data_IF_846250909611
#
_entry.id   IF_846250909611
#
_cell.length_a   1.000
_cell.length_b   1.000
_cell.length_c   1.000
_cell.angle_alpha   90.00
_cell.angle_beta   90.00
_cell.angle_gamma   90.00
#
_symmetry.space_group_name_H-M   'P 1'
#
loop_
_entity.id
_entity.type
_entity.pdbx_description
1 polymer ?
#
# COMPACT_ATOMS: atom_id res chain seq x y z
N UNK A 1 -1.71 25.84 10.24
CA UNK A 1 -0.15 25.71 10.44
C UNK A 1 0.20 25.08 9.59
N UNK A 2 -1.17 24.10 8.33
CA UNK A 2 -0.80 24.48 6.78
C UNK A 2 -0.58 25.11 6.17
N UNK A 3 -0.43 26.49 6.02
CA UNK A 3 -0.25 27.50 5.37
C UNK A 3 1.54 27.75 5.40
N UNK A 4 1.71 27.49 6.65
CA UNK A 4 3.36 28.17 6.85
C UNK A 4 4.59 27.74 6.37
N UNK A 5 4.21 26.32 6.39
CA UNK A 5 5.40 24.85 5.85
C UNK A 5 5.23 24.90 4.49
N UNK A 6 3.34 25.37 3.76
CA UNK A 6 3.56 25.25 2.61
C UNK A 6 4.03 26.43 1.54
N UNK A 7 4.46 27.32 2.10
CA UNK A 7 4.83 28.67 1.41
C UNK A 7 6.69 28.26 1.34
N UNK A 8 7.12 27.23 2.59
CA UNK A 8 8.70 26.50 2.55
C UNK A 8 8.75 25.88 1.54
N UNK A 9 7.66 24.93 0.99
CA UNK A 9 7.71 23.56 0.20
C UNK A 9 7.69 24.26 -1.20
N UNK A 10 7.02 25.32 -1.61
CA UNK A 10 6.93 26.42 -2.92
C UNK A 10 8.40 26.78 -2.93
N UNK A 11 8.81 27.17 -2.34
CA UNK A 11 10.42 27.78 -2.87
C UNK A 11 11.34 26.92 -2.40
N UNK A 12 11.22 25.68 -1.94
CA UNK A 12 12.35 24.41 -2.05
C UNK A 12 11.93 23.78 -3.37
N UNK A 13 11.03 23.54 -4.24
CA UNK A 13 10.37 23.04 -5.12
C UNK A 13 11.20 23.04 -6.85
N UNK A 14 11.39 24.67 -6.80
CA UNK A 14 12.38 24.55 -7.77
C UNK A 14 14.01 24.18 -7.71
N UNK A 15 14.48 23.57 -6.98
CA UNK A 15 15.89 23.40 -6.15
C UNK A 15 16.04 22.06 -6.10
N UNK A 16 14.82 21.30 -6.16
CA UNK A 16 14.79 19.96 -5.88
C UNK A 16 14.43 19.24 -7.33
N UNK A 17 15.29 17.70 -7.45
CA UNK A 17 15.06 16.71 -8.50
C UNK A 17 13.96 16.53 -8.75
N UNK A 18 13.06 16.92 -9.89
CA UNK A 18 11.30 16.41 -10.97
C UNK A 18 11.03 16.80 -9.44
N UNK A 19 10.57 18.01 -8.94
CA UNK A 19 9.37 19.04 -8.53
C UNK A 19 8.39 18.00 -8.46
N UNK A 20 7.68 17.51 -10.06
CA UNK A 20 6.54 16.71 -9.76
C UNK A 20 6.27 16.16 -8.79
N UNK A 21 6.83 15.24 -8.22
CA UNK A 21 7.00 14.08 -7.63
C UNK A 21 6.09 14.56 -6.25
N UNK A 22 5.93 16.24 -5.54
CA UNK A 22 5.79 16.05 -4.42
C UNK A 22 4.19 17.41 -4.79
N UNK A 23 4.05 17.80 -5.78
CA UNK A 23 2.72 18.45 -5.93
C UNK A 23 1.32 18.00 -6.17
N UNK A 24 1.28 16.45 -6.01
CA UNK A 24 -0.06 16.43 -6.07
C UNK A 24 -0.50 16.34 -7.24
N UNK A 25 -2.31 16.77 -7.36
CA UNK A 25 -2.97 17.13 -8.39
C UNK A 25 -3.08 16.44 -9.51
N UNK A 26 -3.09 15.02 -9.75
CA UNK A 26 -2.88 13.78 -10.59
C UNK A 26 -4.66 13.70 -11.07
N UNK A 27 -4.48 13.84 -12.12
CA UNK A 27 -5.71 13.25 -13.33
C UNK A 27 -6.27 11.89 -12.04
N UNK A 28 -7.07 11.83 -12.08
CA UNK A 28 -7.99 10.84 -10.91
C UNK A 28 -7.95 10.61 -9.51
N UNK A 29 -7.21 11.71 -9.01
CA UNK A 29 -6.71 11.62 -8.15
C UNK A 29 -8.40 12.15 -6.88
N UNK A 30 -8.39 11.56 -5.95
CA UNK A 30 -9.65 11.69 -5.45
C UNK A 30 -9.45 12.51 -3.75
N UNK A 31 -10.67 13.38 -3.91
CA UNK A 31 -9.90 14.29 -2.73
C UNK A 31 -11.43 14.68 -1.93
N UNK A 32 -11.36 14.26 -0.54
CA UNK A 32 -12.62 14.48 0.20
C UNK A 32 -12.03 15.02 1.06
N UNK A 33 -13.11 15.36 1.87
CA UNK A 33 -13.20 16.98 2.82
C UNK A 33 -12.43 16.20 4.35
N UNK A 34 -11.19 16.86 4.18
CA UNK A 34 -10.68 16.48 5.11
C UNK A 34 -11.61 16.76 6.89
N UNK A 35 -12.31 17.55 6.72
CA UNK A 35 -12.67 18.31 8.10
C UNK A 35 -14.09 17.25 8.10
N UNK A 36 -14.63 17.30 7.57
CA UNK A 36 -15.93 16.16 7.91
C UNK A 36 -15.93 14.51 7.29
N UNK A 37 -14.74 14.16 6.78
CA UNK A 37 -14.22 13.02 6.81
C UNK A 37 -13.56 12.48 8.59
N UNK A 38 -14.08 11.27 8.85
CA UNK A 38 -13.84 10.73 10.18
C UNK A 38 -12.58 9.77 10.38
N UNK A 39 -12.15 8.83 9.56
CA UNK A 39 -11.58 8.09 9.33
C UNK A 39 -10.25 8.39 8.12
N UNK A 40 -8.79 8.62 8.38
CA UNK A 40 -7.97 9.17 7.60
C UNK A 40 -6.81 8.33 7.44
N UNK A 41 -7.29 7.15 5.99
CA UNK A 41 -5.95 6.94 6.05
C UNK A 41 -4.89 6.91 5.05
N UNK A 42 -2.99 7.05 5.03
CA UNK A 42 -2.46 7.29 4.53
C UNK A 42 -1.80 6.22 3.62
N UNK A 43 -1.91 5.78 2.77
CA UNK A 43 -1.25 4.61 1.83
C UNK A 43 0.46 5.28 1.01
N UNK A 44 0.98 4.20 1.78
CA UNK A 44 2.56 4.47 1.82
C UNK A 44 3.16 3.21 0.57
N UNK A 45 3.85 4.09 -0.23
CA UNK A 45 4.70 3.28 -1.24
C UNK A 45 5.93 3.79 -0.65
N UNK A 46 6.92 3.41 0.38
CA UNK A 46 8.30 3.48 0.71
C UNK A 46 9.45 3.53 -0.26
N UNK A 47 9.44 4.30 -1.18
CA UNK A 47 10.15 4.63 -2.05
C UNK A 47 9.54 5.89 -2.75
N UNK A 48 10.68 6.43 -4.09
CA UNK A 48 10.15 7.47 -4.84
C UNK A 48 8.46 7.45 -5.79
N UNK A 49 7.88 8.29 -5.90
CA UNK A 49 6.87 8.78 -6.26
C UNK A 49 6.50 8.01 -7.95
N UNK A 50 8.09 7.97 -8.78
CA UNK A 50 7.73 7.30 -10.04
C UNK A 50 7.87 6.17 -10.05
N UNK A 51 8.32 5.22 -8.90
CA UNK A 51 7.96 3.66 -8.96
C UNK A 51 6.91 3.08 -8.20
N UNK A 52 6.31 3.98 -6.90
CA UNK A 52 5.34 3.44 -6.00
C UNK A 52 4.00 4.51 -7.28
N UNK A 53 3.85 5.10 -8.11
CA UNK A 53 2.92 5.05 -8.75
C UNK A 53 2.33 4.36 -9.83
N UNK A 54 3.38 3.04 -10.27
CA UNK A 54 3.55 1.68 -11.10
C UNK A 54 2.68 0.82 -10.53
N UNK A 55 2.59 0.85 -9.24
CA UNK A 55 2.26 -0.21 -8.26
C UNK A 55 0.85 -0.62 -7.90
N UNK A 56 -0.16 -1.30 -9.11
CA UNK A 56 -1.03 -1.55 -8.89
C UNK A 56 -1.52 -1.97 -7.80
N UNK A 57 -1.03 -2.84 -6.41
CA UNK A 57 -1.93 -3.05 -5.53
C UNK A 57 -2.13 -1.73 -4.56
N UNK A 58 -1.10 -0.94 -4.59
CA UNK A 58 -1.47 0.31 -3.98
C UNK A 58 -2.64 1.58 -4.39
N UNK A 59 -2.83 0.94 -5.73
CA UNK A 59 -4.20 1.90 -7.15
C UNK A 59 -5.43 1.34 -6.37
N UNK A 60 -5.39 -0.14 -6.11
CA UNK A 60 -6.93 -1.24 -5.51
C UNK A 60 -6.64 -0.63 -4.57
N UNK A 61 -5.73 -0.59 -3.17
CA UNK A 61 -6.11 -0.20 -1.55
C UNK A 61 -6.61 1.12 -2.05
N UNK A 62 -6.15 1.73 -2.52
CA UNK A 62 -6.88 3.67 -2.66
C UNK A 62 -7.81 4.05 -3.68
N UNK A 63 -8.89 2.78 -4.20
CA UNK A 63 -9.47 2.60 -4.85
C UNK A 63 -10.92 2.37 -4.00
N UNK A 64 -10.37 1.47 -3.34
CA UNK A 64 -11.50 0.43 -1.92
C UNK A 64 -11.45 1.18 -0.88
N UNK A 65 -10.69 2.17 -0.56
CA UNK A 65 -10.71 3.23 1.07
C UNK A 65 -11.58 4.59 0.33
N UNK A 66 -11.28 4.63 -0.92
CA UNK A 66 -12.03 5.87 -1.29
C UNK A 66 -13.46 6.03 -1.70
N UNK A 67 -13.76 4.46 -2.12
CA UNK A 67 -15.13 3.97 -2.61
C UNK A 67 -15.87 3.99 -0.86
N UNK A 68 -15.24 4.13 0.32
CA UNK A 68 -15.93 3.10 1.27
C UNK A 68 -16.52 5.16 2.26
N UNK A 69 -17.83 4.61 2.90
CA UNK A 69 -18.49 6.07 3.29
C UNK A 69 -17.61 6.20 4.67
N UNK A 70 -17.24 7.45 4.98
CA UNK A 70 -16.49 8.24 5.75
C UNK A 70 -15.28 7.91 6.10
N UNK A 71 -14.57 7.28 5.12
CA UNK A 71 -13.21 7.18 5.03
C UNK A 71 -12.11 7.85 4.11
N UNK A 72 -11.18 8.60 4.13
CA UNK A 72 -10.52 9.05 3.18
C UNK A 72 -9.30 8.38 2.79
N UNK A 73 -8.75 8.19 1.99
CA UNK A 73 -7.42 7.79 1.25
C UNK A 73 -6.19 8.53 0.67
N UNK A 74 -5.33 8.86 1.52
CA UNK A 74 -4.42 9.63 0.77
C UNK A 74 -3.07 8.65 0.17
N UNK A 75 -2.42 9.79 -0.46
CA UNK A 75 -0.89 8.58 -0.81
C UNK A 75 0.46 9.41 -0.31
N UNK A 76 1.21 8.65 0.16
CA UNK A 76 2.68 9.92 0.08
C UNK A 76 3.46 8.50 -0.09
N UNK A 77 4.50 9.40 -0.41
CA UNK A 77 6.07 8.73 -0.96
C UNK A 77 7.13 9.24 -0.11
N UNK A 78 8.54 7.77 -0.32
CA UNK A 78 10.11 8.57 0.64
C UNK A 78 10.44 9.62 -0.45
N UNK A 79 10.77 10.79 -0.51
CA UNK A 79 11.52 11.65 -0.83
C UNK A 79 12.93 11.23 -1.42
N UNK A 80 13.03 12.09 -2.62
CA UNK A 80 14.17 11.58 -2.59
C UNK A 80 15.49 12.26 -1.85
N UNK A 81 16.51 11.32 -1.61
CA UNK A 81 17.39 12.63 -0.22
C UNK A 81 17.79 14.09 -1.10
N UNK A 82 17.24 14.68 -1.59
CA UNK A 82 17.76 15.61 -1.76
C UNK A 82 16.27 16.66 -1.53
N UNK A 83 15.51 16.04 -1.72
CA UNK A 83 13.86 16.76 -1.29
C UNK A 83 13.86 16.33 0.18
N UNK A 84 14.84 15.03 1.12
CA UNK A 84 14.63 14.88 1.99
C UNK A 84 15.28 15.94 2.94
N UNK A 85 16.65 15.99 2.60
CA UNK A 85 17.38 17.16 2.76
C UNK A 85 16.71 18.34 3.41
N UNK A 86 16.11 18.95 2.29
CA UNK A 86 15.87 20.03 2.17
C UNK A 86 14.25 20.38 3.28
N UNK A 87 13.32 19.16 3.20
CA UNK A 87 12.32 19.18 4.05
C UNK A 87 12.44 19.09 5.61
N UNK A 88 14.09 18.29 5.63
CA UNK A 88 14.54 18.23 7.22
C UNK A 88 15.14 20.09 7.54
N UNK A 89 15.70 20.80 6.43
CA UNK A 89 16.87 21.63 6.80
C UNK A 89 15.40 22.98 7.05
N UNK A 90 14.43 23.03 6.17
CA UNK A 90 13.11 23.70 5.86
C UNK A 90 11.96 23.45 7.09
N UNK A 91 12.31 22.33 8.13
CA UNK A 91 11.26 21.78 8.78
C UNK A 91 10.08 21.81 8.03
N UNK A 92 9.91 21.63 6.66
CA UNK A 92 8.60 20.61 6.19
C UNK A 92 8.32 19.36 6.56
N UNK A 93 7.42 19.01 6.73
CA UNK A 93 6.87 17.58 7.43
C UNK A 93 6.78 16.87 5.97
N UNK A 94 6.47 15.20 6.52
CA UNK A 94 6.33 14.38 5.51
C UNK A 94 4.41 14.49 5.39
N UNK A 95 4.44 14.53 4.13
CA UNK A 95 2.53 14.78 4.01
C UNK A 95 1.84 14.18 2.99
N UNK A 96 0.10 13.54 3.44
CA UNK A 96 -0.53 13.25 2.60
C UNK A 96 -0.30 14.65 0.86
N UNK A 97 -0.25 13.60 -0.71
CA UNK A 97 -0.03 14.05 -1.64
C UNK A 97 -1.71 15.00 -2.16
N UNK A 98 -2.77 14.45 -1.81
CA UNK A 98 -3.90 14.97 -1.89
C UNK A 98 -4.03 16.53 -1.50
N UNK A 99 -4.40 16.42 -0.07
CA UNK A 99 -4.52 17.44 0.59
C UNK A 99 -3.53 17.77 1.76
N UNK A 100 -2.17 18.05 1.14
CA UNK A 100 -0.97 17.95 2.24
C UNK A 100 -1.45 18.29 3.78
N UNK A 101 -1.85 17.30 3.92
CA UNK A 101 -1.86 17.05 5.71
C UNK A 101 -0.41 16.23 5.95
N UNK A 102 -0.17 17.07 7.26
CA UNK A 102 1.37 16.07 8.13
C UNK A 102 1.03 14.64 7.89
N UNK A 103 1.65 13.73 8.08
CA UNK A 103 1.56 12.37 8.17
C UNK A 103 0.90 11.88 9.30
N UNK A 104 1.42 12.65 10.61
CA UNK A 104 1.11 12.41 11.53
C UNK A 104 -0.37 13.11 12.17
N UNK A 105 -0.88 13.47 11.19
CA UNK A 105 -2.73 13.92 11.05
C UNK A 105 -3.51 12.66 11.20
N UNK A 106 -2.92 11.87 10.34
CA UNK A 106 -3.62 10.44 9.56
C UNK A 106 -3.87 9.67 10.71
N UNK A 107 -5.00 8.62 10.88
CA UNK A 107 -5.65 7.89 11.75
C UNK A 107 -4.71 6.57 11.49
N UNK A 108 -4.23 6.12 10.46
CA UNK A 108 -4.01 4.87 9.88
C UNK A 108 -2.62 5.23 8.59
N UNK A 109 -1.65 4.82 9.08
CA UNK A 109 -0.27 4.75 7.82
C UNK A 109 -0.26 3.10 7.23
N UNK A 110 -0.56 3.41 6.06
CA UNK A 110 -0.77 1.55 5.18
C UNK A 110 0.82 1.23 4.38
N UNK A 111 1.72 0.93 4.73
CA UNK A 111 2.60 0.59 3.59
C UNK A 111 2.92 -0.79 2.85
N UNK A 112 2.94 -0.26 1.88
CA UNK A 112 2.75 -1.54 1.01
C UNK A 112 4.70 -1.93 0.42
N UNK A 113 4.97 -2.96 1.27
CA UNK A 113 6.48 -3.75 1.02
C UNK A 113 6.25 -5.33 0.38
N UNK A 114 6.68 -4.91 -1.22
CA UNK A 114 6.52 -5.72 -1.75
C UNK A 114 7.51 -6.66 -1.86
N UNK A 115 8.98 -6.09 -1.58
CA UNK A 115 10.74 -6.38 -1.35
C UNK A 115 11.30 -6.03 -0.07
N UNK A 116 11.90 -6.85 0.28
CA UNK A 116 13.15 -6.70 1.69
C UNK A 116 13.72 -5.04 1.63
N UNK A 117 14.32 -4.90 0.38
CA UNK A 117 14.80 -3.56 0.13
C UNK A 117 14.24 -2.31 0.51
N UNK A 118 13.09 -2.13 0.70
CA UNK A 118 12.14 -0.65 1.03
C UNK A 118 12.51 -0.58 2.82
N UNK A 119 12.59 -1.85 3.42
CA UNK A 119 12.62 -1.52 4.68
C UNK A 119 13.26 0.17 5.62
N UNK A 120 14.13 -0.16 4.93
CA UNK A 120 14.98 1.27 5.22
C UNK A 120 14.46 2.63 5.24
N UNK A 121 14.16 2.16 3.75
CA UNK A 121 12.89 3.66 3.74
C UNK A 121 11.77 3.36 4.02
N UNK A 122 11.20 2.72 5.06
CA UNK A 122 10.02 2.85 5.89
C UNK A 122 10.71 3.34 6.80
N UNK A 123 12.37 2.72 7.42
CA UNK A 123 12.50 3.84 8.09
C UNK A 123 12.68 5.36 8.35
N UNK A 124 13.11 5.36 7.07
CA UNK A 124 13.36 7.01 6.79
C UNK A 124 12.01 7.90 6.46
N UNK A 125 10.85 7.14 6.10
CA UNK A 125 9.74 7.53 5.85
C UNK A 125 9.00 7.81 7.59
N UNK A 126 9.34 7.20 8.58
CA UNK A 126 8.70 7.45 10.06
C UNK A 126 9.64 7.99 10.50
N UNK A 127 10.93 8.25 10.58
CA UNK A 127 11.83 9.67 10.82
C UNK A 127 11.79 10.95 10.17
N UNK A 128 11.69 10.89 9.20
CA UNK A 128 11.17 12.16 8.02
C UNK A 128 9.24 12.89 8.03
N UNK A 129 9.16 11.86 8.75
CA UNK A 129 7.41 12.29 9.39
C UNK A 129 7.23 12.58 10.78
N UNK A 130 8.13 12.30 11.30
CA UNK A 130 8.74 12.69 13.03
C UNK A 130 7.58 11.91 13.57
N UNK A 131 7.74 11.06 13.45
CA UNK A 131 7.64 9.02 14.26
C UNK A 131 8.26 8.53 14.94
N UNK A 132 7.82 8.19 16.43
CA UNK A 132 8.50 7.36 17.01
C UNK A 132 8.97 6.16 16.15
N UNK A 133 10.25 5.51 15.34
CA UNK A 133 10.25 4.55 14.76
C UNK A 133 9.67 3.13 15.55
N UNK A 134 9.93 3.03 16.41
CA UNK A 134 9.74 1.89 17.26
C UNK A 134 8.33 1.97 17.69
N UNK A 135 7.95 0.31 17.18
CA UNK A 135 6.15 0.31 17.85
C UNK A 135 5.95 0.46 18.86
N UNK A 136 6.50 0.47 20.13
CA UNK A 136 6.33 0.21 21.53
C UNK A 136 6.45 2.02 21.90
N UNK A 137 7.17 2.43 21.32
CA UNK A 137 7.36 3.79 21.77
C UNK A 137 5.61 4.89 21.60
N UNK A 138 5.15 4.06 20.21
CA UNK A 138 3.64 4.84 19.78
C UNK A 138 2.50 4.76 20.22
N UNK A 139 1.65 5.03 20.74
CA UNK A 139 0.69 5.27 21.41
C UNK A 139 -0.78 5.57 20.60
N UNK A 140 -1.90 5.67 21.35
CA UNK A 140 -2.86 6.16 21.03
C UNK A 140 -2.93 7.67 20.13
N UNK A 141 -1.72 8.74 20.44
CA UNK A 141 -1.76 9.50 19.58
C UNK A 141 -1.02 9.51 18.60
N UNK A 142 -0.28 8.94 18.15
CA UNK A 142 0.06 8.30 17.29
C UNK A 142 -0.70 7.60 16.17
N UNK A 143 -0.74 7.65 14.91
CA UNK A 143 -1.00 7.01 13.78
C UNK A 143 -1.23 5.30 14.09
N UNK A 144 -1.93 4.43 13.68
CA UNK A 144 -1.42 2.74 13.51
C UNK A 144 -0.38 2.78 12.05
N UNK A 145 0.56 2.30 12.43
CA UNK A 145 1.68 2.06 11.20
C UNK A 145 1.56 0.38 10.97
N UNK A 146 0.88 0.23 9.67
CA UNK A 146 0.29 -0.94 9.28
C UNK A 146 1.06 -1.42 7.96
N UNK A 147 1.85 -2.44 8.08
CA UNK A 147 2.62 -2.86 6.52
C UNK A 147 1.97 -4.08 5.95
N UNK A 148 1.71 -4.14 4.39
CA UNK A 148 1.34 -5.39 3.95
C UNK A 148 2.38 -5.92 2.47
N UNK A 149 2.21 -6.51 1.58
CA UNK A 149 2.64 -6.56 0.32
C UNK A 149 3.44 -8.14 0.50
N UNK A 150 4.45 -8.65 -0.28
CA UNK A 150 4.89 -9.88 -0.34
C UNK A 150 5.99 -10.06 0.66
N UNK A 151 6.94 -8.63 0.59
CA UNK A 151 8.17 -9.25 2.11
C UNK A 151 7.33 -8.81 3.08
N UNK A 152 5.99 -9.15 3.54
CA UNK A 152 5.58 -9.02 5.19
C UNK A 152 4.99 -10.41 4.79
N UNK A 153 5.10 -11.93 3.96
CA UNK A 153 5.33 -13.22 4.40
C UNK A 153 6.43 -13.70 5.53
N UNK A 154 7.72 -12.53 5.40
CA UNK A 154 8.69 -12.51 6.86
C UNK A 154 8.39 -11.16 7.53
N UNK A 155 7.62 -11.28 8.32
CA UNK A 155 7.49 -9.94 9.03
C UNK A 155 8.35 -9.79 10.01
N UNK A 156 9.54 -10.49 10.81
CA UNK A 156 10.26 -10.32 12.16
C UNK A 156 11.25 -9.58 11.64
N UNK A 157 11.76 -9.29 10.39
CA UNK A 157 13.24 -8.53 10.22
C UNK A 157 12.87 -6.67 10.21
N UNK A 158 11.64 -6.73 10.73
CA UNK A 158 11.09 -5.25 10.75
C UNK A 158 9.54 -5.35 12.08
N UNK A 159 9.76 -6.48 12.38
CA UNK A 159 8.36 -6.19 13.36
C UNK A 159 8.62 -5.65 14.34
N UNK A 160 9.70 -4.94 14.73
CA UNK A 160 10.15 -3.92 15.92
C UNK A 160 9.49 -2.21 15.78
N UNK A 161 8.93 -2.37 14.37
CA UNK A 161 9.06 -0.70 13.62
C UNK A 161 7.44 -0.79 13.34
N UNK A 162 6.96 -1.75 13.22
CA UNK A 162 5.31 -1.84 12.48
C UNK A 162 4.59 -2.12 13.41
N UNK A 163 3.17 -1.84 13.75
CA UNK A 163 2.01 -1.82 14.79
C UNK A 163 1.42 -3.49 14.33
N UNK A 164 1.05 -3.74 12.77
CA UNK A 164 0.46 -4.52 12.20
C UNK A 164 0.60 -5.13 10.73
N UNK A 165 0.92 -5.97 10.64
CA UNK A 165 1.38 -6.71 9.10
C UNK A 165 0.05 -7.10 8.77
N UNK A 166 -0.68 -7.23 7.25
CA UNK A 166 -1.29 -7.70 6.79
C UNK A 166 -0.64 -8.84 6.00
N UNK A 167 -0.35 -9.93 5.56
CA UNK A 167 -0.17 -11.32 4.93
C UNK A 167 -1.24 -12.07 3.99
N UNK A 168 -1.35 -11.51 2.86
CA UNK A 168 -1.65 -12.23 1.74
C UNK A 168 -2.37 -10.39 0.88
N UNK A 169 -3.63 -10.91 0.38
CA UNK A 169 -4.25 -10.23 -0.10
C UNK A 169 -5.02 -8.95 0.53
N UNK A 170 -4.95 -7.67 0.21
CA UNK A 170 -5.58 -6.80 1.03
C UNK A 170 -6.89 -6.53 1.01
N UNK A 171 -7.08 -6.67 -0.12
CA UNK A 171 -8.55 -6.23 -0.76
C UNK A 171 -9.69 -5.83 0.50
N UNK A 172 -9.94 -7.22 0.85
CA UNK A 172 -10.94 -7.14 1.86
C UNK A 172 -10.03 -7.10 3.38
N UNK A 173 -8.72 -6.87 4.03
CA UNK A 173 -8.34 -7.22 4.41
C UNK A 173 -8.10 -5.48 4.53
N UNK A 174 -7.86 -4.75 4.09
CA UNK A 174 -7.97 -3.23 4.49
C UNK A 174 -9.49 -2.62 4.62
N UNK A 175 -10.51 -3.30 4.25
CA UNK A 175 -11.74 -3.00 4.58
C UNK A 175 -12.01 -3.55 6.06
N UNK A 176 -11.75 -4.81 7.01
CA UNK A 176 -12.08 -5.18 7.71
C UNK A 176 -10.87 -4.63 9.01
N UNK A 177 -9.75 -4.32 8.43
CA UNK A 177 -8.87 -3.54 9.72
C UNK A 177 -9.28 -1.86 9.44
N UNK A 178 -9.53 -1.16 8.63
CA UNK A 178 -10.67 0.17 8.92
C UNK A 178 -12.19 -0.28 9.70
N UNK A 179 -12.47 -0.47 9.82
CA UNK A 179 -13.81 -0.77 10.20
C UNK A 179 -13.64 -1.68 11.60
N UNK A 180 -12.63 -2.30 12.23
CA UNK A 180 -11.96 -3.18 13.00
C UNK A 180 -11.64 -1.38 14.30
N UNK A 181 -10.51 -0.85 13.47
CA UNK A 181 -10.50 0.45 13.60
C UNK A 181 -11.40 1.40 14.11
N UNK A 182 -12.09 1.57 13.83
CA UNK A 182 -13.63 2.29 14.00
C UNK A 182 -14.21 2.06 14.93
N UNK A 183 -13.92 1.05 15.27
CA UNK A 183 -14.60 0.43 16.55
C UNK A 183 -14.03 0.56 17.78
N UNK A 184 -12.79 0.61 17.59
CA UNK A 184 -11.84 0.88 19.08
C UNK A 184 -10.78 2.07 19.30
N UNK A 185 -11.05 2.67 18.35
CA UNK A 185 -10.27 4.01 18.12
C UNK A 185 -10.28 5.17 18.99
N UNK A 186 -11.36 4.69 19.94
CA UNK A 186 -10.83 5.73 21.50
C UNK A 186 -10.68 4.70 22.78
N UNK A 187 -10.17 3.62 22.09
CA UNK A 187 -9.35 2.59 22.89
C UNK A 187 -8.24 2.83 23.11
N UNK A 188 -7.41 2.17 24.21
CA UNK A 188 -6.06 3.06 24.16
C UNK A 188 -5.22 1.77 23.07
N UNK A 189 -3.99 1.88 22.88
CA UNK A 189 -3.07 1.43 22.06
C UNK A 189 -3.17 -0.26 22.00
N UNK A 190 -2.82 -0.85 23.31
CA UNK A 190 -3.04 -2.00 23.59
C UNK A 190 -4.43 -3.11 22.87
N UNK A 191 -5.56 -2.41 23.22
CA UNK A 191 -7.00 -2.75 23.29
C UNK A 191 -7.23 -2.81 21.04
N UNK A 192 -6.58 -1.51 20.76
CA UNK A 192 -6.76 -1.28 19.33
C UNK A 192 -6.00 -2.62 18.65
N UNK A 193 -5.00 -2.92 19.12
CA UNK A 193 -3.98 -4.21 18.28
C UNK A 193 -4.29 -4.97 18.83
N UNK A 194 -4.76 -5.69 20.30
CA UNK A 194 -5.49 -6.73 20.03
C UNK A 194 -6.74 -6.97 19.34
N UNK A 195 -7.74 -5.77 18.57
CA UNK A 195 -8.65 -5.96 18.25
C UNK A 195 -8.55 -6.74 16.07
N UNK A 196 -7.14 -5.84 16.36
CA UNK A 196 -6.43 -5.73 15.16
C UNK A 196 -6.52 -7.25 14.80
N UNK A 197 -5.46 -7.89 15.57
CA UNK A 197 -5.21 -9.40 15.96
C UNK A 197 -5.95 -10.14 15.48
N UNK A 198 -7.45 -9.57 16.10
CA UNK A 198 -8.67 -10.70 15.70
C UNK A 198 -9.28 -10.68 14.14
N UNK A 199 -8.50 -9.82 13.11
CA UNK A 199 -8.92 -9.72 12.02
C UNK A 199 -7.49 -10.89 10.84
N UNK A 200 -8.98 -11.94 10.41
CA UNK A 200 -8.06 -12.59 9.77
C UNK A 200 -6.88 -12.09 8.65
N UNK A 201 -5.55 -12.76 8.79
CA UNK A 201 -4.63 -12.34 8.03
C UNK A 201 -3.33 -11.23 8.77
N UNK A 202 -4.39 -11.05 9.89
CA UNK A 202 -2.77 -9.84 10.18
C UNK A 202 -2.57 -10.33 11.34
N UNK A 203 -0.84 -9.97 11.60
CA UNK A 203 0.05 -10.32 12.15
C UNK A 203 0.08 -9.24 13.29
N UNK A 204 -0.05 -8.87 14.23
CA UNK A 204 0.95 -8.11 15.43
C UNK A 204 1.37 -8.20 16.51
N UNK A 205 2.94 -7.99 15.95
CA UNK A 205 4.15 -8.54 17.06
C UNK A 205 4.56 -8.61 18.27
N UNK A 206 3.60 -7.34 18.69
CA UNK A 206 3.56 -6.94 20.17
C UNK A 206 2.79 -7.97 20.89
N UNK A 207 2.33 -8.95 20.05
CA UNK A 207 1.36 -9.77 20.75
C UNK A 207 1.79 -11.48 20.92
N UNK A 208 2.93 -11.12 20.72
CA UNK A 208 3.58 -12.50 20.31
C UNK A 208 4.91 -12.28 20.86
N UNK A 209 5.44 -13.55 21.77
CA UNK A 209 7.20 -13.75 21.62
C UNK A 209 7.65 -14.49 20.65
N UNK A 210 9.17 -14.26 20.16
CA UNK A 210 9.97 -14.97 19.27
C UNK A 210 11.16 -14.99 20.55
N UNK A 211 11.24 -17.08 20.34
CA UNK A 211 12.25 -17.40 20.82
C UNK A 211 13.49 -17.46 19.96
N UNK A 212 14.47 -17.02 20.21
CA UNK A 212 15.80 -17.29 19.35
C UNK A 212 16.73 -18.77 20.05
N UNK A 213 17.52 -19.22 19.22
CA UNK A 213 18.62 -19.60 18.84
C UNK A 213 19.72 -18.95 19.25
N UNK A 214 20.60 -20.17 19.70
CA UNK A 214 22.15 -19.06 20.04
C UNK A 214 22.48 -18.59 18.92
N UNK A 215 22.41 -19.06 17.55
CA UNK A 215 22.96 -18.17 16.59
C UNK A 215 22.08 -17.44 15.79
N UNK A 216 20.61 -16.81 16.56
CA UNK A 216 20.23 -15.55 16.61
C UNK A 216 18.96 -16.26 15.49
N UNK A 217 18.83 -17.23 14.83
CA UNK A 217 18.08 -17.26 14.03
C UNK A 217 16.46 -17.99 14.94
N UNK A 218 15.49 -17.40 14.17
CA UNK A 218 14.16 -17.45 14.84
C UNK A 218 14.11 -19.62 15.22
N UNK A 219 13.60 -19.46 16.60
CA UNK A 219 13.28 -21.12 17.06
C UNK A 219 11.57 -21.01 17.39
N UNK A 220 11.24 -20.04 17.66
CA UNK A 220 10.26 -20.35 17.63
C UNK A 220 8.66 -18.97 17.37
N UNK A 221 7.93 -18.85 17.43
CA UNK A 221 6.82 -17.51 17.34
C UNK A 221 5.99 -18.53 18.18
N UNK A 222 5.50 -17.59 19.63
CA UNK A 222 4.43 -18.02 20.27
C UNK A 222 3.52 -16.99 20.94
N UNK A 223 2.09 -17.32 20.65
CA UNK A 223 1.26 -15.96 20.84
C UNK A 223 1.50 -15.80 22.40
N UNK A 224 1.00 -14.46 22.42
CA UNK A 224 0.80 -13.86 24.20
C UNK A 224 -0.15 -14.55 25.37
N UNK A 225 -1.51 -14.89 24.31
CA UNK A 225 -2.07 -15.17 25.34
C UNK A 225 -3.25 -16.67 24.15
N UNK A 226 -4.10 -17.02 24.97
CA UNK A 226 -4.36 -18.73 24.40
C UNK A 226 -5.19 -17.71 23.16
N UNK A 227 -6.11 -16.43 23.40
CA UNK A 227 -6.88 -16.17 21.97
C UNK A 227 -6.04 -15.88 20.91
N UNK A 228 -5.29 -15.29 20.66
CA UNK A 228 -4.13 -14.91 19.54
C UNK A 228 -4.06 -16.22 18.60
N UNK A 229 -4.16 -15.56 17.10
CA UNK A 229 -4.36 -16.94 16.06
C UNK A 229 -3.04 -17.42 16.43
N UNK A 230 -2.32 -18.54 15.86
CA UNK A 230 -1.35 -19.25 16.04
C UNK A 230 -1.81 -20.66 15.02
N UNK A 231 -1.64 -21.03 13.43
CA UNK A 231 -0.62 -19.81 12.77
C UNK A 231 -1.41 -19.05 12.02
N UNK A 232 -1.17 -17.63 11.51
CA UNK A 232 -1.62 -16.75 10.98
C UNK A 232 -1.86 -17.06 9.48
N UNK A 233 -3.41 -16.84 9.49
CA UNK A 233 -3.26 -17.48 7.57
C UNK A 233 -3.47 -16.51 7.10
N UNK A 234 -2.64 -16.72 6.04
CA UNK A 234 -2.78 -15.61 5.01
C UNK A 234 -4.24 -15.19 4.28
N UNK A 235 -4.53 -14.02 4.26
CA UNK A 235 -5.67 -14.00 3.35
C UNK A 235 -5.20 -14.08 1.83
N UNK A 236 -6.71 -14.73 1.13
CA UNK A 236 -6.66 -15.35 0.13
C UNK A 236 -8.06 -14.33 -0.35
N UNK A 237 -8.29 -13.68 -1.46
CA UNK A 237 -9.28 -13.48 -2.21
C UNK A 237 -9.77 -14.63 -3.40
N UNK A 238 -11.04 -15.00 -3.36
CA UNK A 238 -11.04 -16.07 -4.26
C UNK A 238 -11.65 -15.80 -5.49
N UNK A 239 -12.03 -14.33 -5.51
CA UNK A 239 -12.37 -13.81 -6.61
C UNK A 239 -11.99 -12.18 -6.48
N UNK A 240 -11.04 -12.09 -7.77
CA UNK A 240 -10.27 -10.41 -7.63
C UNK A 240 -11.35 -9.72 -7.45
N UNK A 241 -11.18 -8.52 -7.08
CA UNK A 241 -12.55 -7.42 -7.16
C UNK A 241 -12.06 -6.73 -8.09
N UNK A 242 -13.29 -5.95 -9.07
CA UNK A 242 -13.15 -5.53 -10.04
C UNK A 242 -11.95 -4.68 -10.49
N UNK A 243 -11.63 -4.43 -11.64
CA UNK A 243 -10.03 -3.95 -11.86
C UNK A 243 -10.32 -2.48 -11.92
N UNK A 244 -9.49 -1.87 -11.06
CA UNK A 244 -9.70 0.06 -11.08
C UNK A 244 -9.28 0.47 -12.15
N UNK A 245 -10.17 0.67 -12.90
CA UNK A 245 -10.57 1.62 -14.37
C UNK A 245 -9.96 3.34 -14.46
N UNK A 246 -10.28 4.02 -12.90
CA UNK A 246 -9.51 5.39 -12.74
C UNK A 246 -8.13 5.43 -12.08
N UNK A 247 -7.77 4.54 -12.68
CA UNK A 247 -6.25 5.41 -12.45
C UNK A 247 -5.57 6.09 -12.58
N UNK A 248 -4.42 6.69 -11.50
CA UNK A 248 -3.89 7.79 -11.25
C UNK A 248 -3.29 8.32 -12.07
N UNK A 249 -2.96 9.28 -13.56
CA UNK A 249 -2.00 10.01 -14.47
C UNK A 249 -0.77 10.54 -13.76
N UNK A 250 0.05 10.47 -13.69
CA UNK A 250 1.63 10.91 -12.64
C UNK A 250 1.69 12.23 -13.98
N UNK A 251 2.17 12.92 -12.63
CA UNK A 251 2.68 14.50 -13.02
C UNK A 251 4.16 14.35 -13.48
N UNK A 252 4.87 13.22 -13.70
CA UNK A 252 6.10 12.91 -14.39
C UNK A 252 5.85 11.84 -14.76
N UNK A 253 7.26 11.30 -15.76
CA UNK A 253 7.31 10.72 -16.07
C UNK A 253 7.14 8.89 -15.14
N UNK A 254 7.11 8.00 -15.08
CA UNK A 254 7.09 7.04 -14.06
C UNK A 254 7.55 5.56 -15.08
N UNK A 255 7.95 4.55 -14.22
CA UNK A 255 8.76 3.47 -14.71
C UNK A 255 7.69 2.47 -15.43
N UNK A 256 6.59 2.23 -15.10
CA UNK A 256 5.56 2.09 -16.16
C UNK A 256 4.33 3.10 -16.34
N UNK A 257 4.90 3.20 -17.22
CA UNK A 257 3.90 4.90 -17.86
C UNK A 257 2.43 4.29 -18.81
N UNK A 258 2.07 3.84 -18.58
CA UNK A 258 0.84 2.81 -19.44
C UNK A 258 -0.38 2.32 -18.33
N UNK A 259 -1.18 2.49 -19.06
CA UNK A 259 -2.67 1.41 -18.60
C UNK A 259 -2.14 -0.26 -17.82
N UNK A 260 -2.47 -0.35 -16.17
CA UNK A 260 -2.44 -1.69 -16.17
C UNK A 260 -4.25 -2.53 -15.76
N UNK A 261 -3.72 -3.41 -16.08
CA UNK A 261 -5.04 -4.33 -15.90
C UNK A 261 -4.46 -5.96 -15.89
N UNK A 262 -4.90 -5.84 -14.38
CA UNK A 262 -4.43 -7.49 -14.24
C UNK A 262 -4.93 -8.70 -14.31
N UNK A 263 -4.86 -9.31 -15.47
CA UNK A 263 -6.03 -10.25 -15.95
C UNK A 263 -5.39 -11.84 -15.31
N UNK A 264 -4.33 -11.98 -14.15
CA UNK A 264 -4.72 -13.42 -13.64
C UNK A 264 -4.12 -12.87 -12.33
N UNK A 265 -4.05 -13.19 -11.04
CA UNK A 265 -2.81 -13.42 -9.73
C UNK A 265 -3.01 -14.86 -9.44
N UNK A 266 -1.51 -15.21 -9.21
CA UNK A 266 -1.26 -16.61 -8.95
C UNK A 266 -0.18 -16.77 -10.26
N UNK A 267 0.20 -18.25 -9.71
CA UNK A 267 0.69 -18.97 -11.11
C UNK A 267 1.04 -20.32 -10.98
N UNK A 268 0.59 -21.04 -11.73
CA UNK A 268 0.52 -22.56 -11.63
C UNK A 268 2.20 -23.17 -11.95
N UNK A 269 3.01 -21.95 -12.15
CA UNK A 269 4.38 -22.73 -12.57
C UNK A 269 5.23 -23.11 -11.15
N UNK A 270 5.38 -23.96 -10.85
CA UNK A 270 6.08 -24.80 -9.61
C UNK A 270 7.47 -24.15 -9.62
N UNK A 271 8.19 -23.01 -10.06
CA UNK A 271 9.59 -22.43 -9.70
C UNK A 271 10.09 -22.64 -8.59
N UNK A 272 11.08 -23.15 -8.28
CA UNK A 272 11.41 -23.56 -6.40
C UNK A 272 11.85 -22.27 -6.20
N UNK A 273 12.62 -21.11 -7.08
CA UNK A 273 13.26 -19.79 -6.61
C UNK A 273 12.11 -18.71 -7.20
N UNK A 274 11.02 -18.90 -7.16
CA UNK A 274 10.02 -18.06 -7.11
C UNK A 274 9.02 -17.80 -6.03
N UNK A 275 9.21 -16.64 -5.21
CA UNK A 275 8.44 -16.45 -4.13
C UNK A 275 7.01 -16.45 -4.19
N UNK A 276 7.22 -15.05 -4.87
CA UNK A 276 5.66 -14.76 -5.75
C UNK A 276 4.90 -15.88 -6.51
N UNK A 277 5.32 -17.19 -7.09
CA UNK A 277 4.61 -18.21 -7.41
C UNK A 277 4.14 -18.83 -5.99
N UNK A 278 4.64 -18.94 -4.99
CA UNK A 278 4.11 -19.50 -3.51
C UNK A 278 3.34 -18.79 -2.91
N UNK A 279 3.31 -17.38 -3.29
CA UNK A 279 2.49 -16.46 -2.02
C UNK A 279 1.31 -15.98 -2.72
N UNK A 280 1.42 -15.90 -3.90
CA UNK A 280 -0.06 -15.66 -4.37
C UNK A 280 -0.66 -17.52 -5.13
N UNK A 281 -0.93 -17.69 -4.74
CA UNK A 281 -1.66 -18.86 -4.94
C UNK A 281 -2.90 -18.98 -4.35
N UNK A 282 -4.02 -19.57 -4.64
CA UNK A 282 -4.13 -20.06 -6.27
C UNK A 282 -3.95 -19.14 -7.23
N UNK A 283 -4.11 -19.64 -8.52
CA UNK A 283 -4.05 -19.00 -9.27
C UNK A 283 -5.66 -18.80 -9.82
N UNK A 284 -5.79 -17.85 -10.04
CA UNK A 284 -7.34 -16.94 -9.90
C UNK A 284 -7.23 -15.90 -11.40
N UNK A 285 -7.94 -16.20 -12.34
CA UNK A 285 -8.20 -15.54 -13.32
C UNK A 285 -9.48 -14.56 -13.49
N UNK A 286 -9.35 -13.50 -14.32
CA UNK A 286 -10.51 -12.88 -14.73
C UNK A 286 -11.54 -12.79 -16.19
N UNK A 287 -12.61 -13.20 -15.83
CA UNK A 287 -13.15 -13.05 -17.41
C UNK A 287 -12.70 -12.18 -18.26
N UNK A 288 -12.82 -12.82 -19.42
CA UNK A 288 -11.58 -11.98 -20.65
C UNK A 288 -13.33 -10.57 -20.94
N UNK A 289 -14.52 -10.37 -20.92
CA UNK A 289 -15.47 -9.99 -21.15
C UNK A 289 -15.22 -8.65 -19.69
N UNK A 290 -14.55 -8.91 -18.58
CA UNK A 290 -14.49 -7.75 -17.67
C UNK A 290 -13.42 -7.63 -17.89
N UNK A 291 -12.30 -8.02 -18.21
CA UNK A 291 -10.60 -7.17 -18.69
C UNK A 291 -10.95 -6.33 -19.83
N UNK A 292 -11.74 -6.78 -20.95
CA UNK A 292 -12.09 -6.19 -22.43
C UNK A 292 -12.96 -4.93 -21.82
N UNK A 293 -13.65 -4.50 -21.32
CA UNK A 293 -14.42 -3.58 -20.79
C UNK A 293 -13.76 -2.73 -19.85
N UNK A 294 -12.68 -3.43 -18.62
CA UNK A 294 -12.23 -2.76 -18.16
C UNK A 294 -10.82 -1.89 -18.95
N UNK A 295 -10.67 -2.42 -19.98
CA UNK A 295 -9.74 -2.25 -20.65
C UNK A 295 -10.31 -0.53 -21.04
N UNK A 296 -11.47 -0.69 -21.94
CA UNK A 296 -11.99 0.41 -22.55
C UNK A 296 -12.13 1.39 -21.36
N UNK A 297 -12.69 1.10 -20.44
CA UNK A 297 -12.90 2.22 -18.86
C UNK A 297 -11.60 3.01 -18.55
N UNK A 298 -10.67 2.12 -18.82
CA UNK A 298 -9.23 2.45 -17.99
C UNK A 298 -9.10 3.83 -19.30
N UNK A 299 -9.20 3.33 -20.78
CA UNK A 299 -8.53 4.20 -21.95
C UNK A 299 -9.00 5.53 -21.74
N UNK A 300 -10.69 5.30 -21.53
CA UNK A 300 -11.42 6.74 -21.51
C UNK A 300 -11.12 7.41 -20.44
N UNK A 301 -10.93 6.52 -19.46
CA UNK A 301 -10.85 7.43 -18.00
C UNK A 301 -9.02 8.19 -17.94
N UNK A 302 -7.85 7.83 -18.61
CA UNK A 302 -6.91 8.17 -18.37
C UNK A 302 -6.32 8.33 -20.05
N UNK A 303 -6.48 8.45 -21.01
CA UNK A 303 -5.73 8.63 -22.23
C UNK A 303 -4.55 8.50 -22.47
N UNK A 304 -3.96 6.84 -21.52
CA UNK A 304 -2.93 6.59 -22.13
C UNK A 304 -3.01 5.72 -23.47
N UNK A 305 -1.91 5.75 -24.02
CA UNK A 305 -2.41 4.92 -25.48
C UNK A 305 -1.53 3.67 -25.51
N UNK A 306 -1.10 3.28 -24.16
CA UNK A 306 -0.27 1.43 -23.80
C UNK A 306 -1.29 0.77 -22.81
N UNK A 307 -1.30 -0.46 -22.77
CA UNK A 307 -1.86 -0.77 -21.95
C UNK A 307 -1.02 -2.13 -21.70
N UNK A 308 -0.78 -2.58 -20.39
CA UNK A 308 -0.12 -3.87 -19.80
C UNK A 308 -1.47 -4.62 -19.19
N UNK A 309 -1.37 -6.08 -19.88
CA UNK A 309 -1.63 -7.27 -19.06
C UNK A 309 -0.79 -7.57 -18.07
N UNK A 310 -1.16 -7.45 -16.64
CA UNK A 310 -0.65 -7.91 -15.61
C UNK A 310 -0.58 -8.98 -14.99
N UNK A 311 0.38 -10.41 -14.91
CA UNK A 311 0.39 -11.49 -13.97
C UNK A 311 1.41 -11.52 -13.85
N UNK A 312 2.03 -13.42 -13.15
CA UNK A 312 3.40 -13.77 -12.87
C UNK A 312 3.03 -14.41 -13.95
N UNK A 313 2.65 -14.68 -15.37
CA UNK A 313 2.83 -15.62 -16.63
C UNK A 313 1.48 -15.33 -17.68
N UNK A 314 1.55 -14.12 -18.57
CA UNK A 314 0.75 -14.08 -18.99
C UNK A 314 -0.08 -14.76 -20.06
N UNK A 315 1.10 -15.96 -20.62
CA UNK A 315 0.60 -17.31 -21.54
C UNK A 315 -0.04 -18.19 -20.66
N UNK A 316 -0.10 -17.85 -19.55
CA UNK A 316 -1.18 -18.95 -18.42
C UNK A 316 -2.16 -18.74 -18.52
N UNK A 317 -3.08 -17.58 -18.96
CA UNK A 317 -4.02 -16.81 -18.81
C UNK A 317 -4.58 -17.78 -19.86
N UNK A 318 -6.16 -18.90 -19.49
CA UNK A 318 -6.87 -19.61 -20.28
C UNK A 318 -7.16 -19.12 -21.43
N UNK A 319 -7.46 -17.76 -21.66
CA UNK A 319 -7.89 -16.91 -23.03
C UNK A 319 -6.80 -15.87 -23.36
N UNK A 320 -5.99 -15.96 -23.16
CA UNK A 320 -4.98 -14.82 -23.70
C UNK A 320 -5.05 -14.93 -25.62
N UNK A 321 -5.04 -15.83 -26.08
CA UNK A 321 -5.43 -15.80 -27.68
C UNK A 321 -6.71 -15.26 -27.87
N UNK A 322 -7.53 -15.29 -27.65
CA UNK A 322 -8.81 -14.65 -27.84
C UNK A 322 -8.44 -13.38 -27.15
N UNK A 323 -7.89 -13.17 -26.00
CA UNK A 323 -7.90 -11.69 -25.67
C UNK A 323 -7.16 -10.47 -26.23
N UNK A 324 -5.68 -11.04 -26.82
CA UNK A 324 -4.92 -10.34 -27.50
C UNK A 324 -5.70 -9.83 -28.96
N UNK A 325 -6.17 -11.11 -29.81
CA UNK A 325 -6.80 -10.87 -30.95
C UNK A 325 -8.31 -9.69 -30.48
N UNK A 326 -8.84 -9.81 -29.58
CA UNK A 326 -9.70 -8.91 -29.51
C UNK A 326 -9.64 -7.31 -29.01
N UNK A 327 -8.39 -7.04 -28.67
CA UNK A 327 -7.76 -6.03 -28.28
C UNK A 327 -7.14 -5.41 -29.61
N UNK A 328 -6.86 -5.96 -30.20
CA UNK A 328 -5.71 -6.05 -31.65
C UNK A 328 -6.95 -5.46 -32.62
N UNK A 329 -7.96 -6.29 -32.48
CA UNK A 329 -8.93 -5.97 -33.43
C UNK A 329 -10.11 -4.38 -33.06
N UNK A 330 -9.69 -4.19 -31.66
CA UNK A 330 -10.74 -3.34 -31.25
C UNK A 330 -9.94 -1.78 -31.39
N UNK A 331 -8.58 -2.26 -31.26
CA UNK A 331 -7.32 -0.56 -31.14
C UNK A 331 -6.26 -0.41 -32.32
N UNK A 332 -6.45 -1.36 -32.97
CA UNK A 332 -5.53 -1.99 -34.59
C UNK A 332 -5.77 -0.35 -35.35
#
# INVERSE_FOLDING_TARGET
MTTEWRSRLERVLPRVERPGRYVGGEVNAIRKDWATTPTRVCLIFPDVYDLGMSNLGLQVLYDILNRMDGVLAERAYTPWPDMAAAMRRESIPLYGLETFHPLTEFDILGFSLPYEVLYTNLLETLDLAGLPLRSEERDERHPLVIAGGHATFNPEPVAEFVDAFVIGDGEEAIVDIVRTWERVRHLGRRAQLEALARVPGVYVPRLYGVDYHPDGTVAGVRPLSPELPLPIRRRVVPVLPPPPTRQLVPNVTVAHDRGVIEIQRGCIRGCRFCHAGVVTRPRRERPLEEVLAAVDELLAHTGYEEIALLSLSSADYSRIGELVRALADRYA
#
